data_IF_473322053008
#
_entry.id   IF_473322053008
#
_cell.length_a   1.000
_cell.length_b   1.000
_cell.length_c   1.000
_cell.angle_alpha   90.00
_cell.angle_beta   90.00
_cell.angle_gamma   90.00
#
_symmetry.space_group_name_H-M   'P 1'
#
loop_
_entity.id
_entity.type
_entity.pdbx_description
1 polymer ?
#
# COMPACT_ATOMS: atom_id res chain seq x y z
N UNK A 1 -9.41 -2.44 16.17
CA UNK A 1 -8.67 -3.46 15.44
C UNK A 1 -7.23 -2.97 15.53
N UNK A 2 -6.23 -3.70 15.78
CA UNK A 2 -4.65 -3.86 15.84
C UNK A 2 -4.35 -3.82 14.31
N UNK A 3 -3.67 -3.04 14.10
CA UNK A 3 -2.93 -2.99 12.67
C UNK A 3 -1.51 -2.72 12.84
N UNK A 4 -0.63 -3.31 12.10
CA UNK A 4 0.90 -2.89 11.47
C UNK A 4 0.89 -2.41 10.35
N UNK A 5 1.39 -1.11 10.06
CA UNK A 5 1.54 -0.23 9.20
C UNK A 5 2.89 -0.51 8.88
N UNK A 6 3.62 -1.03 7.44
CA UNK A 6 4.76 -1.09 7.49
C UNK A 6 5.24 -0.17 6.44
N UNK A 7 6.38 0.62 6.45
CA UNK A 7 6.51 2.22 5.56
C UNK A 7 5.58 3.19 6.08
N UNK A 8 5.52 2.93 7.34
CA UNK A 8 4.98 4.67 8.22
C UNK A 8 5.54 5.14 8.54
N UNK A 9 6.70 5.43 8.24
CA UNK A 9 7.25 7.04 8.36
C UNK A 9 7.43 7.33 6.77
N UNK A 10 7.14 6.68 5.57
CA UNK A 10 6.54 7.25 4.54
C UNK A 10 5.08 8.30 4.08
N UNK A 11 5.52 9.27 3.13
CA UNK A 11 4.42 10.16 3.08
C UNK A 11 3.05 9.88 3.07
N UNK A 12 2.88 8.15 1.97
CA UNK A 12 1.17 8.17 3.03
C UNK A 12 1.19 6.54 3.74
N UNK A 13 1.98 6.24 3.93
CA UNK A 13 2.30 5.60 5.90
C UNK A 13 1.54 6.81 7.35
N UNK A 14 2.22 7.94 6.81
CA UNK A 14 2.05 8.96 7.96
C UNK A 14 0.39 8.72 7.88
N UNK A 15 -0.02 9.25 6.73
CA UNK A 15 -1.24 9.22 6.88
C UNK A 15 -2.62 8.56 7.41
N UNK A 16 -1.94 6.81 7.07
CA UNK A 16 -2.51 5.82 7.33
C UNK A 16 -2.58 5.61 8.72
N UNK A 17 -1.22 5.84 9.30
CA UNK A 17 -1.25 5.72 10.85
C UNK A 17 -2.09 6.71 11.57
N UNK A 18 -2.00 7.74 11.22
CA UNK A 18 -2.96 9.08 11.59
C UNK A 18 -4.23 8.62 11.49
N UNK A 19 -4.58 8.58 10.46
CA UNK A 19 -6.04 7.89 10.00
C UNK A 19 -6.52 6.82 10.81
N UNK A 20 -6.06 5.49 10.55
CA UNK A 20 -6.25 4.43 11.59
C UNK A 20 -6.08 5.17 13.16
N UNK A 21 -5.14 5.67 13.61
CA UNK A 21 -5.49 6.11 15.20
C UNK A 21 -6.96 7.04 15.31
N UNK A 22 -6.54 7.76 14.76
CA UNK A 22 -7.94 8.79 14.52
C UNK A 22 -9.64 8.39 14.42
N UNK A 23 -9.80 6.80 13.95
CA UNK A 23 -10.59 6.20 13.73
C UNK A 23 -11.21 5.00 14.85
N UNK A 24 -9.94 5.07 15.93
CA UNK A 24 -9.66 4.09 17.48
C UNK A 24 -9.54 2.93 16.84
N UNK A 25 -8.15 2.91 16.25
CA UNK A 25 -7.53 1.61 16.04
C UNK A 25 -6.11 1.77 16.37
N UNK A 26 -5.71 0.41 17.06
CA UNK A 26 -4.43 0.68 17.90
C UNK A 26 -3.66 0.39 16.67
N UNK A 27 -2.71 1.08 16.56
CA UNK A 27 -1.80 1.32 14.91
C UNK A 27 -0.29 0.89 15.70
N UNK A 28 0.70 0.09 15.15
CA UNK A 28 1.68 -0.35 14.99
C UNK A 28 2.74 0.17 14.12
N UNK A 29 2.75 1.69 14.30
CA UNK A 29 3.69 1.87 13.28
C UNK A 29 5.09 1.10 13.33
N UNK A 30 4.90 0.02 11.95
CA UNK A 30 6.35 -0.42 11.62
C UNK A 30 7.19 0.33 10.56
N UNK A 31 8.70 0.79 11.50
CA UNK A 31 9.46 1.84 11.11
C UNK A 31 11.12 1.17 10.70
N UNK A 32 11.61 1.28 9.67
CA UNK A 32 13.59 1.19 9.50
C UNK A 32 14.25 2.04 11.03
N UNK A 33 13.69 3.12 10.92
CA UNK A 33 14.40 4.23 11.50
C UNK A 33 13.35 5.16 12.63
N UNK A 34 13.04 4.66 13.49
CA UNK A 34 12.41 5.75 14.79
C UNK A 34 12.46 7.35 14.52
N UNK A 35 13.53 7.85 14.09
CA UNK A 35 13.36 9.43 14.19
C UNK A 35 13.17 10.18 12.86
N UNK A 36 12.67 9.60 11.81
CA UNK A 36 12.19 9.62 10.97
C UNK A 36 10.50 9.45 11.43
N UNK A 37 9.66 9.33 12.53
CA UNK A 37 8.32 9.48 13.15
C UNK A 37 8.50 9.63 14.46
N UNK A 38 8.49 11.16 14.32
CA UNK A 38 8.68 11.22 15.72
C UNK A 38 7.39 11.55 16.18
N UNK A 39 6.96 10.82 17.44
CA UNK A 39 5.73 11.14 18.05
C UNK A 39 4.53 10.30 17.30
N UNK A 40 4.41 9.06 16.64
CA UNK A 40 3.56 8.64 15.94
C UNK A 40 1.84 8.24 16.73
N UNK A 41 1.14 8.59 16.74
CA UNK A 41 0.09 7.69 17.56
C UNK A 41 -0.12 6.46 17.49
N UNK A 42 0.19 5.95 18.93
CA UNK A 42 0.47 4.61 19.37
C UNK A 42 1.47 4.22 19.17
N UNK A 43 1.82 2.89 19.08
CA UNK A 43 2.65 2.22 19.07
C UNK A 43 4.09 2.07 18.07
N UNK A 44 5.40 1.50 18.35
CA UNK A 44 6.42 1.47 17.14
C UNK A 44 7.28 0.39 17.53
N UNK A 45 7.11 -0.30 16.47
CA UNK A 45 7.87 -0.95 16.25
C UNK A 45 9.30 -1.15 15.60
N UNK A 46 10.56 -1.51 15.18
CA UNK A 46 11.53 -1.09 14.49
C UNK A 46 11.31 -2.75 13.94
N UNK A 47 11.57 -2.81 12.23
CA UNK A 47 11.93 -3.80 11.38
C UNK A 47 12.13 -3.27 10.07
N UNK A 48 13.07 -3.96 9.84
CA UNK A 48 13.52 -3.62 8.26
C UNK A 48 12.86 -4.27 7.53
N UNK A 49 12.53 -3.83 6.16
CA UNK A 49 11.05 -4.66 5.06
C UNK A 49 11.86 -5.84 4.85
N UNK A 50 13.38 -5.87 4.34
CA UNK A 50 13.75 -7.40 3.94
C UNK A 50 13.82 -8.53 5.46
N UNK A 51 13.70 -7.87 6.58
CA UNK A 51 14.18 -8.52 7.69
C UNK A 51 13.12 -9.36 8.28
N UNK A 52 12.45 -10.48 7.87
CA UNK A 52 11.50 -10.98 8.22
C UNK A 52 11.28 -11.91 9.36
N UNK A 53 12.23 -11.51 10.60
CA UNK A 53 12.80 -12.75 11.74
C UNK A 53 12.05 -10.71 12.65
N UNK A 54 12.55 -9.80 12.18
CA UNK A 54 12.30 -8.11 13.15
C UNK A 54 10.36 -8.14 12.33
N UNK A 55 10.12 -8.31 11.39
CA UNK A 55 8.51 -8.21 10.64
C UNK A 55 7.67 -9.05 11.59
N UNK A 56 8.26 -10.02 11.30
CA UNK A 56 7.29 -11.65 12.73
C UNK A 56 7.34 -10.96 13.93
N UNK A 57 8.65 -10.43 14.61
CA UNK A 57 8.05 -10.13 15.65
C UNK A 57 7.40 -8.55 16.21
N UNK A 58 7.04 -7.59 15.19
CA UNK A 58 6.64 -6.64 14.44
C UNK A 58 5.24 -6.56 14.18
N UNK A 59 5.02 -8.00 13.68
CA UNK A 59 3.30 -8.38 13.67
C UNK A 59 2.85 -9.19 14.62
N UNK A 60 3.11 -9.62 15.62
CA UNK A 60 2.65 -10.15 16.97
C UNK A 60 1.86 -9.25 17.50
N UNK A 61 0.65 -10.32 17.41
CA UNK A 61 -0.45 -9.85 18.31
C UNK A 61 -1.55 -8.51 17.51
N UNK A 62 -0.56 -8.59 15.80
CA UNK A 62 -1.75 -7.55 14.81
C UNK A 62 -2.68 -8.64 14.29
N UNK A 63 -3.83 -7.49 13.82
CA UNK A 63 -4.97 -8.57 13.33
C UNK A 63 -4.85 -8.30 11.73
N UNK A 64 -3.95 -7.36 11.45
CA UNK A 64 -4.01 -6.90 9.70
C UNK A 64 -2.42 -6.37 9.48
N UNK A 65 -2.05 -6.43 8.09
CA UNK A 65 -1.01 -5.55 7.66
C UNK A 65 -1.46 -4.60 6.76
N UNK A 66 -0.90 -3.43 6.63
CA UNK A 66 -1.05 -2.97 5.75
C UNK A 66 0.15 -2.16 4.97
N UNK A 67 0.53 -2.68 3.92
CA UNK A 67 1.76 -2.26 3.86
C UNK A 67 1.76 -1.02 2.12
N UNK A 68 2.23 -0.13 2.90
CA UNK A 68 2.81 0.94 2.71
C UNK A 68 4.34 1.60 1.82
N UNK A 69 4.56 0.25 1.20
CA UNK A 69 6.01 0.08 0.77
C UNK A 69 5.89 1.33 -0.49
N UNK A 70 6.90 1.54 -1.01
CA UNK A 70 7.22 2.55 -2.50
C UNK A 70 8.43 2.16 -2.46
N UNK A 71 8.42 2.38 -4.20
CA UNK A 71 9.54 2.61 -4.76
C UNK A 71 10.71 3.61 -4.17
N UNK A 72 11.84 3.46 -3.93
CA UNK A 72 13.09 4.10 -2.56
C UNK A 72 13.99 4.13 -4.35
N UNK A 73 14.30 5.47 -4.41
CA UNK A 73 15.19 6.18 -5.56
C UNK A 73 16.25 5.31 -5.17
N UNK A 74 17.57 5.05 -5.88
CA UNK A 74 18.81 4.32 -5.83
C UNK A 74 19.09 2.80 -5.14
N UNK A 75 17.59 2.53 -4.47
CA UNK A 75 17.38 1.15 -4.35
C UNK A 75 17.18 -0.06 -5.65
N UNK A 76 17.24 -1.34 -4.90
CA UNK A 76 16.90 -2.40 -6.06
C UNK A 76 15.58 -2.32 -7.18
N UNK A 77 15.94 -2.80 -8.10
CA UNK A 77 14.84 -2.76 -8.79
C UNK A 77 13.57 -3.43 -8.55
N UNK A 78 14.25 -4.27 -7.25
CA UNK A 78 13.10 -5.23 -6.79
C UNK A 78 12.46 -5.18 -5.62
N UNK A 79 12.68 -3.92 -5.07
CA UNK A 79 12.62 -3.80 -3.63
C UNK A 79 11.09 -3.78 -3.41
N UNK A 80 10.52 -3.59 -4.14
CA UNK A 80 8.64 -3.58 -3.81
C UNK A 80 8.49 -5.39 -4.00
N UNK A 81 8.92 -5.83 -4.59
CA UNK A 81 8.54 -7.51 -4.49
C UNK A 81 9.11 -8.37 -3.58
N UNK A 82 10.72 -7.84 -3.22
CA UNK A 82 11.49 -8.30 -2.29
C UNK A 82 10.66 -7.87 -0.57
N UNK A 83 10.10 -6.51 -0.49
CA UNK A 83 9.41 -6.48 0.58
C UNK A 83 8.27 -7.05 0.64
N UNK A 84 7.47 -7.05 -0.51
CA UNK A 84 6.51 -7.87 -0.19
C UNK A 84 6.81 -9.19 -0.29
N UNK A 85 7.69 -10.18 -0.25
CA UNK A 85 7.84 -11.46 0.40
C UNK A 85 8.47 -11.71 1.35
N UNK A 86 9.09 -10.36 2.14
CA UNK A 86 9.89 -10.68 3.37
C UNK A 86 8.08 -10.55 4.47
N UNK A 87 7.40 -9.82 3.98
CA UNK A 87 6.35 -9.06 4.94
C UNK A 87 5.35 -10.25 4.56
N UNK A 88 4.86 -11.00 3.74
CA UNK A 88 4.19 -12.11 3.44
C UNK A 88 4.59 -13.62 4.32
N UNK A 89 6.24 -13.62 4.62
CA UNK A 89 6.95 -14.73 5.43
C UNK A 89 6.63 -14.26 6.74
N UNK A 90 6.57 -13.00 6.81
CA UNK A 90 6.72 -12.83 8.46
C UNK A 90 5.22 -12.84 8.79
N UNK A 91 3.93 -12.06 7.65
CA UNK A 91 2.50 -12.37 8.42
C UNK A 91 2.39 -14.13 8.42
N UNK A 92 2.74 -14.72 7.72
CA UNK A 92 2.74 -16.49 7.84
C UNK A 92 3.28 -16.74 9.68
N UNK A 93 4.32 -16.62 9.54
CA UNK A 93 5.23 -17.22 11.37
C UNK A 93 4.46 -16.12 12.50
N UNK A 94 4.13 -14.93 12.40
CA UNK A 94 2.81 -14.30 12.79
C UNK A 94 1.50 -15.03 12.97
N UNK A 95 1.03 -15.33 12.04
CA UNK A 95 -0.12 -16.22 12.15
C UNK A 95 -1.42 -15.01 11.49
N UNK A 96 -1.07 -13.62 10.65
CA UNK A 96 -1.83 -12.57 10.51
C UNK A 96 -2.09 -12.96 8.91
N UNK A 97 -3.51 -12.61 8.97
CA UNK A 97 -3.68 -13.27 7.45
C UNK A 97 -4.08 -12.02 6.35
N UNK A 98 -4.98 -10.50 7.22
CA UNK A 98 -5.51 -9.64 6.81
C UNK A 98 -3.71 -8.67 5.97
N UNK A 99 -4.37 -8.81 4.64
CA UNK A 99 -2.73 -8.06 4.17
C UNK A 99 -3.60 -6.82 3.38
N UNK A 100 -3.20 -5.39 3.49
CA UNK A 100 -3.86 -4.39 2.15
C UNK A 100 -2.48 -3.88 1.99
N UNK A 101 -2.61 -3.56 0.66
CA UNK A 101 -0.97 -3.08 0.12
C UNK A 101 -0.90 -2.16 -0.82
N UNK A 102 -0.44 -1.24 -1.02
CA UNK A 102 -0.16 0.15 -2.29
C UNK A 102 0.51 -0.77 -3.35
N UNK A 103 0.14 -0.37 -4.47
CA UNK A 103 0.19 -0.30 -5.52
C UNK A 103 0.52 0.59 -7.07
N UNK A 104 -0.11 0.69 -8.15
CA UNK A 104 -0.26 1.41 -8.53
C UNK A 104 -1.26 1.26 -10.13
N UNK A 105 -1.74 1.94 -10.28
CA UNK A 105 -3.23 2.08 -11.44
C UNK A 105 -2.07 2.35 -13.01
N UNK A 106 -0.98 3.23 -12.91
CA UNK A 106 -0.14 3.23 -13.67
C UNK A 106 -0.17 2.45 -15.26
N UNK A 107 0.26 1.16 -15.09
CA UNK A 107 0.37 -0.28 -15.94
C UNK A 107 -0.91 -1.06 -16.18
N UNK A 108 -2.62 -0.81 -15.49
CA UNK A 108 -3.69 -1.20 -15.79
C UNK A 108 -4.59 -0.25 -16.77
N UNK A 109 -4.41 -0.99 -17.77
CA UNK A 109 -4.98 -0.10 -19.23
C UNK A 109 -6.25 0.10 -19.42
N UNK A 110 -6.92 -0.93 -18.75
CA UNK A 110 -8.67 -1.18 -18.35
C UNK A 110 -9.11 -0.43 -17.75
N UNK A 111 -10.25 0.63 -18.60
CA UNK A 111 -10.79 1.76 -17.62
C UNK A 111 -10.29 3.20 -18.11
N UNK A 112 -9.13 3.23 -18.58
CA UNK A 112 -8.44 4.44 -19.08
C UNK A 112 -9.27 5.24 -20.63
N UNK A 113 -8.84 6.37 -20.14
CA UNK A 113 -9.39 7.36 -21.28
C UNK A 113 -8.51 7.24 -22.63
N UNK A 114 -8.95 7.37 -24.10
CA UNK A 114 -7.80 7.51 -25.55
C UNK A 114 -7.03 7.75 -25.40
N UNK A 115 -6.68 9.40 -24.58
CA UNK A 115 -5.54 10.41 -24.26
C UNK A 115 -4.21 9.50 -23.56
N UNK A 116 -5.15 8.95 -21.90
CA UNK A 116 -4.31 7.98 -21.36
C UNK A 116 -3.54 6.68 -21.89
N UNK A 117 -4.55 6.36 -22.87
CA UNK A 117 -3.91 4.67 -23.00
C UNK A 117 -3.31 5.14 -24.67
N UNK A 118 -3.25 6.05 -25.23
CA UNK A 118 -2.36 6.07 -26.71
C UNK A 118 -0.99 7.18 -26.46
N UNK A 119 -0.93 8.50 -25.42
CA UNK A 119 -0.25 8.68 -25.22
C UNK A 119 0.22 9.17 -23.90
N UNK A 120 0.00 9.44 -22.71
CA UNK A 120 0.47 9.44 -21.61
C UNK A 120 1.10 8.57 -20.96
N UNK A 121 0.41 6.97 -21.23
CA UNK A 121 1.39 5.70 -20.90
C UNK A 121 2.13 4.96 -21.60
N UNK A 122 2.46 5.21 -22.95
CA UNK A 122 3.49 4.49 -23.73
C UNK A 122 4.98 5.45 -23.52
N UNK A 123 5.14 6.83 -23.11
CA UNK A 123 6.03 7.38 -22.30
C UNK A 123 6.18 7.15 -20.74
N UNK A 124 5.35 6.85 -20.30
CA UNK A 124 5.07 6.78 -18.57
C UNK A 124 5.88 5.34 -18.48
N UNK A 125 5.05 4.52 -19.65
CA UNK A 125 5.50 2.79 -19.40
C UNK A 125 7.22 2.65 -19.51
N UNK A 126 7.81 3.39 -20.64
CA UNK A 126 9.32 4.12 -20.82
C UNK A 126 9.84 3.87 -19.91
N UNK A 127 9.72 4.88 -19.26
CA UNK A 127 10.95 5.75 -18.55
C UNK A 127 10.27 5.43 -16.84
N UNK A 128 8.82 4.60 -16.29
CA UNK A 128 9.08 3.45 -15.17
C UNK A 128 8.84 2.11 -15.22
N UNK A 129 10.02 1.78 -16.74
CA UNK A 129 9.77 0.62 -17.25
C UNK A 129 10.17 -0.47 -15.91
N UNK A 130 11.03 0.31 -15.56
CA UNK A 130 11.46 -0.76 -14.16
C UNK A 130 10.80 -0.76 -13.01
N UNK A 131 10.14 -0.19 -12.34
CA UNK A 131 9.25 0.39 -11.17
C UNK A 131 7.98 -0.12 -11.36
N UNK A 132 7.32 -0.15 -12.82
CA UNK A 132 6.09 -0.96 -13.68
C UNK A 132 6.26 -2.44 -13.36
N UNK A 133 7.58 -2.99 -13.61
CA UNK A 133 7.89 -4.76 -13.40
C UNK A 133 7.98 -5.21 -12.11
N UNK A 134 8.53 -4.52 -11.25
CA UNK A 134 8.89 -4.41 -10.02
C UNK A 134 6.63 -4.52 -9.03
N UNK A 135 6.31 -3.42 -9.96
CA UNK A 135 4.90 -3.48 -8.82
C UNK A 135 4.18 -5.02 -9.84
N UNK A 136 4.14 -5.14 -10.98
CA UNK A 136 3.58 -6.07 -11.44
C UNK A 136 3.48 -7.56 -10.62
N UNK A 137 5.35 -7.71 -10.43
CA UNK A 137 6.07 -8.52 -9.78
C UNK A 137 5.42 -8.78 -8.16
N UNK A 138 5.36 -7.76 -7.44
CA UNK A 138 4.52 -7.44 -5.93
C UNK A 138 3.06 -8.14 -6.17
N UNK A 139 2.19 -7.40 -7.22
CA UNK A 139 1.04 -8.23 -7.37
C UNK A 139 0.87 -9.42 -7.57
N UNK A 140 1.73 -10.10 -8.50
CA UNK A 140 1.75 -11.39 -8.90
C UNK A 140 1.88 -12.48 -7.27
N UNK A 141 3.08 -11.95 -6.30
CA UNK A 141 3.26 -12.31 -5.15
C UNK A 141 2.25 -12.34 -4.23
N UNK A 142 1.92 -11.24 -4.19
CA UNK A 142 0.36 -10.98 -3.29
C UNK A 142 -0.69 -12.18 -3.93
N UNK A 143 -1.23 -12.13 -5.36
CA UNK A 143 -2.12 -13.23 -5.60
C UNK A 143 -1.69 -14.64 -5.25
N UNK A 144 -0.92 -14.59 -5.58
CA UNK A 144 -0.51 -16.15 -5.22
C UNK A 144 -0.31 -16.84 -3.67
N UNK A 145 -0.14 -15.64 -2.78
CA UNK A 145 -0.35 -16.21 -1.44
C UNK A 145 -1.54 -16.30 -0.75
N UNK A 146 -1.47 -16.78 0.41
CA UNK A 146 -2.79 -17.40 1.16
C UNK A 146 -3.46 -16.57 1.89
N UNK A 147 -2.76 -15.30 2.00
CA UNK A 147 -3.69 -14.51 3.09
C UNK A 147 -4.81 -13.84 2.62
N UNK A 148 -5.34 -13.24 3.16
CA UNK A 148 -6.93 -12.40 2.20
C UNK A 148 -6.13 -10.83 2.05
N UNK A 149 -5.70 -10.91 1.37
CA UNK A 149 -5.42 -9.71 0.03
C UNK A 149 -6.51 -8.74 -0.44
N UNK A 150 -5.98 -7.70 -0.61
CA UNK A 150 -6.21 -6.36 -1.06
C UNK A 150 -5.26 -5.45 -1.72
N UNK A 151 -5.54 -5.22 -3.17
CA UNK A 151 -4.59 -4.55 -3.58
C UNK A 151 -4.86 -2.97 -4.02
N UNK A 152 -4.68 -1.82 -3.09
CA UNK A 152 -4.91 -0.57 -3.41
C UNK A 152 -3.95 0.04 -4.80
N UNK A 153 -5.02 0.38 -5.90
CA UNK A 153 -4.02 1.00 -7.24
C UNK A 153 -4.44 2.15 -7.55
N UNK A 154 -3.65 3.78 -6.57
CA UNK A 154 -4.13 4.69 -6.82
C UNK A 154 -3.32 4.96 -8.05
N UNK A 155 -3.76 6.33 -8.92
CA UNK A 155 -3.26 7.20 -9.64
C UNK A 155 -2.40 8.31 -9.02
N UNK A 156 -1.88 9.23 -9.73
CA UNK A 156 -0.92 10.29 -9.21
C UNK A 156 -1.51 10.95 -7.97
N UNK A 157 -0.28 10.20 -6.53
CA UNK A 157 -0.62 10.95 -5.82
C UNK A 157 -0.01 12.39 -5.40
N UNK A 158 -0.96 13.01 -4.12
CA UNK A 158 -1.05 14.22 -3.80
C UNK A 158 -0.74 14.54 -2.65
N UNK A 159 0.68 15.26 -2.40
CA UNK A 159 0.71 16.16 -1.22
C UNK A 159 -0.23 17.31 -0.60
N UNK A 160 -1.50 16.98 -0.45
CA UNK A 160 -2.25 18.07 -0.64
C UNK A 160 -3.50 17.43 0.55
N UNK A 161 -4.27 18.53 1.42
CA UNK A 161 -5.19 18.05 2.54
C UNK A 161 -6.21 16.99 1.61
N UNK A 162 -6.24 16.12 2.81
CA UNK A 162 -7.81 15.14 1.71
C UNK A 162 -9.17 15.58 1.90
N UNK A 163 -9.70 15.42 1.31
CA UNK A 163 -11.25 15.41 1.08
C UNK A 163 -11.74 14.46 1.92
N UNK A 164 -11.92 13.65 2.91
CA UNK A 164 -12.17 12.67 3.30
C UNK A 164 -13.51 11.90 1.89
N UNK A 165 -13.12 11.76 0.75
CA UNK A 165 -13.71 10.93 -0.14
C UNK A 165 -13.06 10.64 -0.87
N UNK A 166 -13.54 9.51 -1.74
CA UNK A 166 -12.56 8.90 -2.82
C UNK A 166 -13.91 7.99 -3.67
N UNK A 167 -13.42 7.89 -4.98
CA UNK A 167 -14.23 7.10 -5.76
C UNK A 167 -13.63 5.69 -5.74
N UNK A 168 -13.96 4.49 -6.10
CA UNK A 168 -13.29 3.26 -6.01
C UNK A 168 -13.94 2.34 -6.91
N UNK A 169 -12.80 1.62 -8.01
CA UNK A 169 -13.10 0.90 -9.15
C UNK A 169 -12.65 -0.75 -8.63
N UNK A 170 -13.15 -2.10 -8.92
CA UNK A 170 -12.47 -3.33 -8.82
C UNK A 170 -12.27 -3.59 -10.27
N UNK A 171 -12.78 -3.21 -11.20
CA UNK A 171 -12.65 -3.44 -12.54
C UNK A 171 -11.90 -2.94 -13.69
N UNK A 172 -10.60 -2.50 -13.01
CA UNK A 172 -9.67 -1.23 -13.99
C UNK A 172 -10.07 0.15 -13.37
N UNK A 173 -9.30 0.92 -14.13
CA UNK A 173 -9.30 2.21 -13.38
C UNK A 173 -10.66 3.08 -12.90
N UNK A 174 -11.15 4.06 -12.27
CA UNK A 174 -11.59 5.15 -12.01
C UNK A 174 -11.43 6.33 -13.29
N UNK A 175 -12.68 6.22 -13.85
CA UNK A 175 -12.99 6.81 -15.30
C UNK A 175 -12.64 8.40 -14.98
N UNK A 176 -11.78 9.10 -15.63
CA UNK A 176 -11.86 10.56 -15.46
C UNK A 176 -11.52 10.84 -14.22
N UNK A 177 -10.57 10.25 -13.48
CA UNK A 177 -9.80 10.59 -12.30
C UNK A 177 -8.50 10.13 -12.05
N UNK A 178 -7.41 11.56 -11.87
CA UNK A 178 -5.87 11.20 -12.29
C UNK A 178 -5.35 11.20 -11.18
N UNK A 179 -5.84 11.60 -9.80
CA UNK A 179 -5.45 12.15 -9.02
C UNK A 179 -5.64 11.82 -7.66
N UNK A 180 -4.93 11.61 -6.58
CA UNK A 180 -5.63 11.45 -5.37
C UNK A 180 -4.96 11.49 -3.83
N UNK A 181 -5.19 12.43 -3.43
CA UNK A 181 -4.42 12.97 -1.74
C UNK A 181 -4.41 11.75 -0.94
N UNK A 182 -2.77 11.91 -0.73
CA UNK A 182 -2.56 10.97 0.22
C UNK A 182 -3.33 10.67 1.09
N UNK A 183 -3.93 11.51 2.02
CA UNK A 183 -4.81 11.23 3.47
C UNK A 183 -6.20 10.39 2.65
N UNK A 184 -6.69 10.88 1.43
CA UNK A 184 -7.87 10.19 1.09
C UNK A 184 -7.51 8.69 0.54
N UNK A 185 -6.27 8.38 -0.01
CA UNK A 185 -5.78 6.86 -0.37
C UNK A 185 -5.55 6.17 1.10
N UNK A 186 -5.06 6.93 2.36
CA UNK A 186 -5.16 6.37 3.63
C UNK A 186 -6.82 5.91 4.30
N UNK A 187 -7.42 6.74 4.03
CA UNK A 187 -8.80 6.53 4.00
C UNK A 187 -9.15 5.29 3.75
N UNK A 188 -9.40 5.12 2.07
CA UNK A 188 -9.25 3.74 1.22
C UNK A 188 -8.88 2.72 1.66
N UNK A 189 -7.41 2.73 2.41
CA UNK A 189 -6.63 1.88 2.52
C UNK A 189 -7.18 1.29 3.63
N UNK A 190 -7.97 1.86 4.74
CA UNK A 190 -8.15 1.41 6.65
C UNK A 190 -9.56 0.87 6.17
N UNK A 191 -10.63 1.36 5.10
CA UNK A 191 -11.94 1.31 4.80
C UNK A 191 -11.84 -0.17 3.91
N UNK A 192 -10.87 -0.60 3.31
CA UNK A 192 -10.50 -1.83 2.66
C UNK A 192 -9.84 -2.74 4.08
N UNK A 193 -8.75 -1.94 5.12
CA UNK A 193 -8.31 -3.32 6.16
C UNK A 193 -10.23 -3.77 6.80
N UNK A 194 -10.97 -3.03 6.90
CA UNK A 194 -12.02 -3.76 7.62
C UNK A 194 -13.31 -3.92 6.43
N UNK A 195 -13.42 -3.63 5.39
CA UNK A 195 -14.58 -4.48 4.97
C UNK A 195 -13.60 -6.26 4.39
N UNK A 196 -14.30 -7.14 4.66
CA UNK A 196 -14.13 -8.57 3.86
C UNK A 196 -14.68 -8.44 2.61
N UNK A 197 -15.40 -7.93 2.06
CA UNK A 197 -15.61 -7.94 0.58
C UNK A 197 -14.66 -7.56 -0.30
N UNK A 198 -13.86 -6.74 -0.09
CA UNK A 198 -12.53 -6.54 -0.32
C UNK A 198 -11.90 -7.21 -0.50
N UNK A 199 -11.63 -8.73 0.18
CA UNK A 199 -10.67 -10.04 0.11
C UNK A 199 -10.71 -10.15 -1.52
N UNK A 200 -9.34 -11.03 -2.04
CA UNK A 200 -9.21 -11.14 -3.39
C UNK A 200 -9.25 -9.62 -4.27
N UNK A 201 -9.27 -9.06 -3.91
CA UNK A 201 -9.48 -7.78 -4.96
C UNK A 201 -8.56 -6.78 -5.36
N UNK A 202 -8.35 -6.32 -6.72
CA UNK A 202 -7.19 -5.13 -6.81
C UNK A 202 -8.21 -4.12 -7.31
N UNK A 203 -8.34 -2.80 -6.59
CA UNK A 203 -9.00 -1.62 -6.29
C UNK A 203 -8.80 -0.84 -6.70
N UNK A 204 -8.93 -0.06 -7.66
CA UNK A 204 -8.49 1.43 -8.29
C UNK A 204 -9.29 2.38 -7.51
N UNK A 205 -8.68 3.47 -6.65
CA UNK A 205 -9.33 4.32 -5.90
C UNK A 205 -8.80 5.65 -6.86
N UNK A 206 -9.47 6.77 -7.10
CA UNK A 206 -9.25 8.33 -7.04
C UNK A 206 -10.16 9.22 -6.29
N UNK A 207 -9.56 10.45 -6.77
CA UNK A 207 -10.59 12.01 -6.25
C UNK A 207 -11.82 11.42 -7.19
#
# INVERSE_FOLDING_TARGET
MKIAVVGASGRTGRELVRVAAAAGHEVVAVVRDPSRLPDPPGEFRVADASDVAALAAAFAGVEAVASCLGPVPGESAHVLRDGVTAVLAAMDRAGVRRLVAISASGWVVDGDDPLSRYVAKPILKRALATTNADLEAMEQVIRASHVDWTIMRPPRLQDRPGTGRYQARRDGNVRWAWTIARPDLALAMLDAVTDRTAVGQAISVAA
#
